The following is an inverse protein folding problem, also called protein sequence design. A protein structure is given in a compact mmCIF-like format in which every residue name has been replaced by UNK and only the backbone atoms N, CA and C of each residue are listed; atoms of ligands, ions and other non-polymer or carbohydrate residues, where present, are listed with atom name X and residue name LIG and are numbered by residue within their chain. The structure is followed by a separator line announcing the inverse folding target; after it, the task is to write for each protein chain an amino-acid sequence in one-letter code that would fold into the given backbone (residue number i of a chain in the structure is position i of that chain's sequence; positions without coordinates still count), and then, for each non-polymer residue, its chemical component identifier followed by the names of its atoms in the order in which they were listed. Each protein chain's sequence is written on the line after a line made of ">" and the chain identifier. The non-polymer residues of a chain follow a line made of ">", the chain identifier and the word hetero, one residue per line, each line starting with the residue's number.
data_IF_732492567082
#
_entry.id   IF_732492567082
#
_cell.length_a   1.000
_cell.length_b   1.000
_cell.length_c   1.000
_cell.angle_alpha   90.00
_cell.angle_beta   90.00
_cell.angle_gamma   90.00
#
_symmetry.space_group_name_H-M   'P 1'
#
loop_
_entity.id
_entity.type
_entity.pdbx_description
1 polymer ?
#
# COMPACT_ATOMS: atom_id res chain seq x y z
N UNK A 1 -10.40 -22.06 5.72
CA UNK A 1 -9.13 -22.29 5.92
C UNK A 1 -9.09 -20.44 6.01
N UNK A 2 -8.03 -19.47 6.34
CA UNK A 2 -7.84 -18.44 6.74
C UNK A 2 -7.29 -18.03 5.70
N UNK A 3 -7.12 -17.03 4.99
CA UNK A 3 -6.54 -16.07 4.07
C UNK A 3 -5.44 -15.50 4.91
N UNK A 4 -4.04 -15.61 4.42
CA UNK A 4 -2.74 -14.68 4.95
C UNK A 4 -3.40 -13.42 4.69
N UNK A 5 -2.71 -12.23 5.80
CA UNK A 5 -2.86 -10.91 5.84
C UNK A 5 -1.03 -10.38 5.71
N UNK A 6 -0.69 -9.06 4.87
CA UNK A 6 0.25 -8.94 5.02
C UNK A 6 -0.03 -7.41 4.91
N UNK A 7 0.93 -6.76 6.21
CA UNK A 7 0.38 -5.30 6.19
C UNK A 7 2.00 -3.97 6.09
N UNK A 8 1.88 -3.66 5.21
CA UNK A 8 3.04 -2.47 5.16
C UNK A 8 2.45 -1.07 5.87
N UNK A 9 3.40 -1.39 7.60
CA UNK A 9 2.77 -0.36 8.15
C UNK A 9 4.35 1.09 7.72
N UNK A 10 3.86 1.88 7.19
CA UNK A 10 5.00 2.88 6.52
C UNK A 10 5.32 4.01 7.94
N UNK A 11 4.54 3.78 9.15
CA UNK A 11 5.05 4.71 10.14
C UNK A 11 4.69 6.19 9.45
N UNK A 12 5.58 6.85 10.37
CA UNK A 12 5.94 8.43 9.67
C UNK A 12 7.39 8.70 8.80
N UNK A 13 6.76 7.81 8.20
CA UNK A 13 7.87 7.87 6.63
C UNK A 13 6.78 8.65 5.83
N UNK A 14 7.70 9.01 4.67
CA UNK A 14 7.27 9.37 3.28
C UNK A 14 6.11 11.13 3.11
N UNK A 15 6.86 11.52 2.30
CA UNK A 15 5.80 12.79 2.04
C UNK A 15 4.93 11.98 1.09
N UNK A 16 3.61 12.86 0.83
CA UNK A 16 2.82 12.62 0.08
C UNK A 16 3.18 12.49 -1.72
N UNK A 17 3.93 12.96 -1.89
CA UNK A 17 4.55 12.63 -2.93
C UNK A 17 5.43 11.11 -3.31
N UNK A 18 6.36 10.80 -2.33
CA UNK A 18 6.85 9.55 -2.40
C UNK A 18 5.90 8.48 -1.87
N UNK A 19 4.89 8.67 -1.27
CA UNK A 19 4.05 7.79 -0.89
C UNK A 19 3.52 7.19 -2.34
N UNK A 20 2.77 8.18 -2.80
CA UNK A 20 2.40 8.23 -4.40
C UNK A 20 2.90 7.47 -5.60
N UNK A 21 4.42 7.75 -5.51
CA UNK A 21 5.20 6.86 -6.36
C UNK A 21 5.94 5.50 -5.78
N UNK A 22 5.51 5.18 -4.66
CA UNK A 22 5.94 4.20 -4.06
C UNK A 22 4.90 3.24 -4.24
N UNK A 23 3.67 3.96 -3.84
CA UNK A 23 2.34 2.79 -4.15
C UNK A 23 1.86 2.56 -5.81
N UNK A 24 2.09 3.32 -6.71
CA UNK A 24 2.17 3.28 -8.19
C UNK A 24 3.40 2.21 -8.60
N UNK A 25 4.37 2.55 -8.29
CA UNK A 25 5.51 1.76 -8.25
C UNK A 25 5.31 0.18 -7.75
N UNK A 26 4.66 -0.30 -6.79
CA UNK A 26 4.06 -1.87 -6.27
C UNK A 26 2.70 -2.65 -6.64
N UNK A 27 1.94 -1.32 -7.32
CA UNK A 27 0.59 -2.14 -7.61
C UNK A 27 0.68 -3.49 -8.32
N UNK A 28 1.16 -3.60 -9.27
CA UNK A 28 0.92 -4.09 -10.32
C UNK A 28 1.95 -5.78 -10.47
N UNK A 29 2.56 -5.65 -9.40
CA UNK A 29 3.44 -6.80 -8.64
C UNK A 29 2.44 -7.09 -7.59
N UNK A 30 1.69 -6.79 -6.68
CA UNK A 30 0.96 -6.94 -5.92
C UNK A 30 -0.27 -7.44 -6.35
N UNK A 31 -1.04 -7.28 -7.37
CA UNK A 31 -1.98 -7.59 -8.49
C UNK A 31 -1.76 -8.68 -9.18
N UNK A 32 -0.67 -9.28 -9.10
CA UNK A 32 -0.36 -10.67 -9.73
C UNK A 32 -0.18 -11.35 -8.24
N UNK A 33 0.07 -11.34 -7.03
CA UNK A 33 0.17 -12.63 -6.33
C UNK A 33 -1.20 -12.75 -5.79
N UNK A 34 -1.90 -14.21 -5.80
CA UNK A 34 -2.66 -14.55 -5.47
C UNK A 34 -2.81 -15.29 -4.00
N UNK A 35 -3.86 -15.73 -3.37
CA UNK A 35 -4.00 -16.13 -2.38
C UNK A 35 -3.91 -15.83 -0.78
N UNK A 36 -3.52 -14.09 -1.01
CA UNK A 36 -2.96 -13.27 0.08
C UNK A 36 -3.42 -12.06 0.32
N UNK A 37 -4.25 -11.31 1.15
CA UNK A 37 -4.82 -10.37 1.01
C UNK A 37 -3.78 -9.44 1.54
N UNK A 38 -3.27 -7.97 0.75
CA UNK A 38 -2.72 -7.19 1.36
C UNK A 38 -2.68 -5.58 1.87
N UNK A 39 -2.27 -5.11 2.24
CA UNK A 39 -2.59 -3.78 3.20
C UNK A 39 -1.69 -2.50 3.18
N UNK A 40 -1.46 -1.51 2.83
CA UNK A 40 -0.97 -0.38 3.46
C UNK A 40 -1.57 0.28 4.47
N UNK A 41 -0.02 0.62 5.36
CA UNK A 41 -0.73 1.93 6.25
C UNK A 41 0.17 3.02 6.07
N UNK A 42 -0.24 4.25 4.54
CA UNK A 42 0.58 5.22 4.67
C UNK A 42 0.44 5.94 5.82
N UNK A 43 1.05 7.12 6.24
CA UNK A 43 0.94 8.25 7.37
C UNK A 43 -0.40 9.07 6.62
N UNK A 44 -1.28 9.55 7.96
CA UNK A 44 -2.52 10.29 7.61
C UNK A 44 -2.82 11.29 5.95
N UNK A 45 -1.88 12.01 6.17
CA UNK A 45 -1.74 12.85 5.10
C UNK A 45 -2.16 12.17 3.65
N UNK A 46 -1.59 11.20 3.51
CA UNK A 46 -1.22 10.06 2.73
C UNK A 46 -2.47 9.84 1.95
N UNK A 47 -3.19 8.97 2.84
CA UNK A 47 -4.44 8.17 2.68
C UNK A 47 -5.15 8.08 1.53
N UNK A 48 -5.49 9.50 1.69
CA UNK A 48 -6.39 10.07 -0.26
C UNK A 48 -5.36 9.76 -0.87
N UNK A 49 -4.05 10.13 -1.23
CA UNK A 49 -3.26 9.76 -2.63
C UNK A 49 -3.02 8.87 -2.75
N UNK A 50 -2.57 7.69 -1.59
CA UNK A 50 -2.34 6.51 -1.63
C UNK A 50 -3.78 5.32 -2.16
N UNK A 51 -4.61 5.99 -1.65
CA UNK A 51 -5.88 4.98 -2.06
C UNK A 51 -6.88 5.44 -3.29
N UNK A 52 -6.52 6.46 -3.92
CA UNK A 52 -6.46 6.49 -5.39
C UNK A 52 -5.70 5.68 -6.24
N UNK A 53 -4.70 5.30 -5.68
CA UNK A 53 -3.70 4.70 -6.99
C UNK A 53 -3.84 2.84 -6.26
N UNK A 54 -4.33 2.38 -5.67
CA UNK A 54 -4.35 1.21 -5.13
C UNK A 54 -5.34 0.72 -5.48
#
# INVERSE_FOLDING_TARGET
>A
MRIPLIVGNWKMNTTVAEAMELASSMRARLDKIEGIEKVVCPPFISLTAVGRIL
#
